data_IF_508068349673
#
_entry.id   IF_508068349673
#
_cell.length_a   1.000
_cell.length_b   1.000
_cell.length_c   1.000
_cell.angle_alpha   90.00
_cell.angle_beta   90.00
_cell.angle_gamma   90.00
#
_symmetry.space_group_name_H-M   'P 1'
#
loop_
_entity.id
_entity.type
_entity.pdbx_description
1 polymer ?
#
# COMPACT_ATOMS: atom_id res chain seq x y z
N UNK A 1 7.45 15.75 24.19
CA UNK A 1 6.15 15.75 23.40
C UNK A 1 6.70 14.31 22.79
N UNK A 2 5.81 13.28 23.06
CA UNK A 2 5.94 12.19 21.76
C UNK A 2 5.76 12.23 20.75
N UNK A 3 6.96 12.56 19.74
CA UNK A 3 6.52 12.59 18.37
C UNK A 3 6.37 11.88 17.58
N UNK A 4 5.81 10.46 17.80
CA UNK A 4 5.23 9.36 16.89
C UNK A 4 4.14 8.70 17.51
N UNK A 5 3.22 8.12 16.23
CA UNK A 5 2.16 7.76 16.97
C UNK A 5 1.59 6.39 15.36
N UNK A 6 0.81 5.12 15.85
CA UNK A 6 0.75 4.50 15.20
C UNK A 6 -0.44 4.07 15.04
N UNK A 7 -1.10 3.69 13.54
CA UNK A 7 -2.68 3.71 13.47
C UNK A 7 -3.20 1.93 14.21
N UNK A 8 -4.11 2.02 14.82
CA UNK A 8 -4.68 0.79 15.38
C UNK A 8 -5.52 0.27 15.09
N UNK A 9 -6.42 0.74 13.59
CA UNK A 9 -7.59 0.16 13.39
C UNK A 9 -7.03 -0.27 11.62
N UNK A 10 -7.44 -1.36 11.07
CA UNK A 10 -7.55 -1.82 9.82
C UNK A 10 -6.98 -1.32 8.92
N UNK A 11 -7.66 0.05 9.01
CA UNK A 11 -7.36 0.83 7.52
C UNK A 11 -8.59 2.19 8.05
N UNK A 12 -8.06 3.58 7.62
CA UNK A 12 -8.84 4.59 7.47
C UNK A 12 -8.20 5.45 6.11
N UNK A 13 -9.31 5.86 5.87
CA UNK A 13 -8.71 6.85 4.82
C UNK A 13 -8.44 8.39 5.11
N UNK A 14 -7.61 8.87 4.42
CA UNK A 14 -6.43 9.86 4.90
C UNK A 14 -7.52 11.30 3.56
N UNK A 15 -7.72 11.98 3.99
CA UNK A 15 -8.82 13.08 3.52
C UNK A 15 -7.80 14.33 3.10
N UNK A 16 -8.19 15.23 1.82
CA UNK A 16 -7.12 16.42 1.52
C UNK A 16 -7.71 17.23 2.37
N UNK A 17 -9.04 17.56 3.47
CA UNK A 17 -9.47 18.62 4.25
C UNK A 17 -10.06 17.71 5.20
N UNK A 18 -10.16 18.22 6.65
CA UNK A 18 -10.93 17.60 7.80
C UNK A 18 -12.40 17.11 7.46
N UNK A 19 -12.70 16.58 6.47
CA UNK A 19 -14.15 16.35 6.31
C UNK A 19 -14.19 14.58 5.74
N UNK A 20 -15.47 14.37 5.71
CA UNK A 20 -16.05 12.81 5.12
C UNK A 20 -16.10 13.55 4.08
N UNK A 21 -17.06 14.38 3.26
CA UNK A 21 -17.00 14.11 1.63
C UNK A 21 -15.79 15.13 1.15
N UNK A 22 -14.80 14.98 2.09
CA UNK A 22 -14.01 15.86 1.01
C UNK A 22 -13.10 14.57 0.41
N UNK A 23 -12.35 14.93 -0.47
CA UNK A 23 -11.36 13.62 -1.31
C UNK A 23 -10.25 12.69 -0.52
N UNK A 24 -10.69 11.72 -0.90
CA UNK A 24 -9.34 10.54 -0.33
C UNK A 24 -8.81 10.42 -1.57
N UNK A 25 -7.40 11.03 -0.52
CA UNK A 25 -5.81 10.77 -0.99
C UNK A 25 -5.81 9.66 -1.03
N UNK A 26 -5.55 9.18 0.16
CA UNK A 26 -4.52 7.98 0.01
C UNK A 26 -5.25 7.12 1.83
N UNK A 27 -5.01 5.86 1.80
CA UNK A 27 -4.79 5.39 3.45
C UNK A 27 -3.79 5.25 4.11
N UNK A 28 -4.39 4.90 5.41
CA UNK A 28 -3.36 4.78 6.71
C UNK A 28 -3.77 3.30 7.34
N UNK A 29 -2.83 2.16 7.35
CA UNK A 29 -3.51 0.85 7.97
C UNK A 29 -2.88 0.68 9.08
N UNK A 30 -3.18 -0.35 9.59
CA UNK A 30 -2.56 -0.94 10.97
C UNK A 30 -1.26 -1.17 10.85
N UNK A 31 -0.83 -0.23 12.05
CA UNK A 31 0.61 -0.60 12.96
C UNK A 31 1.55 1.16 11.45
N UNK A 32 0.64 1.61 10.83
CA UNK A 32 1.69 2.31 10.10
C UNK A 32 1.80 3.62 11.15
N UNK A 33 2.88 4.52 11.06
CA UNK A 33 3.68 5.42 11.85
C UNK A 33 3.43 6.73 11.21
N UNK A 34 3.03 8.10 12.09
CA UNK A 34 2.70 8.91 11.59
C UNK A 34 3.27 10.49 13.00
N UNK A 35 3.12 11.55 11.98
CA UNK A 35 3.80 12.67 13.29
C UNK A 35 2.25 13.36 13.32
N UNK A 36 1.57 13.94 14.08
CA UNK A 36 0.44 15.06 14.38
C UNK A 36 0.98 16.05 14.14
N UNK A 37 0.48 16.87 13.05
CA UNK A 37 0.97 18.47 12.74
C UNK A 37 0.17 19.02 13.73
N UNK A 38 -1.58 18.99 13.40
CA UNK A 38 -2.04 19.66 14.17
C UNK A 38 -3.51 18.78 14.33
N UNK A 39 -4.61 19.45 15.77
CA UNK A 39 -5.52 18.40 16.26
C UNK A 39 -6.50 19.56 16.82
N UNK A 40 -7.57 19.00 16.06
CA UNK A 40 -9.23 19.81 16.69
C UNK A 40 -9.57 18.81 17.18
N UNK A 41 -10.93 18.62 17.93
CA UNK A 41 -12.08 17.83 18.41
C UNK A 41 -11.63 16.34 17.80
N UNK A 42 -12.42 16.65 16.09
CA UNK A 42 -12.63 15.51 15.76
C UNK A 42 -11.65 15.01 14.66
N UNK A 43 -10.58 15.61 14.11
CA UNK A 43 -9.63 15.50 13.15
C UNK A 43 -8.35 15.51 13.51
N UNK A 44 -7.20 15.16 12.95
CA UNK A 44 -5.96 15.44 13.11
C UNK A 44 -5.30 15.34 12.00
N UNK A 45 -4.56 16.38 11.46
CA UNK A 45 -3.92 16.36 10.50
C UNK A 45 -2.13 15.58 10.83
N UNK A 46 -2.27 14.82 10.14
CA UNK A 46 -1.03 13.93 9.93
C UNK A 46 -0.09 14.06 8.80
N UNK A 47 1.29 13.81 9.10
CA UNK A 47 2.57 13.50 8.57
C UNK A 47 2.45 11.65 7.81
N UNK A 48 3.12 10.85 7.19
CA UNK A 48 3.46 9.91 7.36
C UNK A 48 4.52 9.52 7.37
N UNK A 49 5.15 8.67 8.60
CA UNK A 49 7.03 8.99 8.59
C UNK A 49 7.13 8.12 7.51
N UNK A 50 6.85 7.45 6.98
CA UNK A 50 7.48 6.48 5.44
C UNK A 50 7.78 7.06 4.62
N UNK A 51 6.31 8.41 3.81
CA UNK A 51 6.25 8.68 3.08
C UNK A 51 6.81 10.54 2.72
N UNK A 52 6.25 10.87 3.70
CA UNK A 52 6.19 12.09 4.26
C UNK A 52 4.66 12.55 4.11
N UNK A 53 4.22 11.90 3.55
CA UNK A 53 2.32 12.04 3.22
C UNK A 53 1.62 12.76 4.42
N UNK A 54 0.87 13.85 3.61
CA UNK A 54 0.11 14.60 4.98
C UNK A 54 -1.34 14.37 3.87
N UNK A 55 -2.25 14.53 5.37
CA UNK A 55 -3.18 14.62 5.32
C UNK A 55 -4.30 14.61 6.41
N UNK A 56 -5.81 14.42 6.60
CA UNK A 56 -6.24 14.57 7.62
C UNK A 56 -7.17 12.62 7.90
N UNK A 57 -7.22 12.68 9.23
CA UNK A 57 -7.89 11.35 9.74
C UNK A 57 -8.42 11.54 10.85
N UNK A 58 -9.64 10.79 11.00
CA UNK A 58 -10.24 11.22 12.41
C UNK A 58 -9.41 11.22 13.90
N UNK A 59 -9.79 11.74 14.50
CA UNK A 59 -9.00 11.90 15.98
C UNK A 59 -9.27 10.72 16.83
N UNK A 60 -9.42 9.90 16.12
CA UNK A 60 -9.11 8.41 17.40
C UNK A 60 -8.30 7.29 16.24
N UNK A 61 -8.28 6.04 17.20
CA UNK A 61 -7.78 4.96 16.78
C UNK A 61 -6.29 4.86 16.41
N UNK A 62 -5.15 5.41 17.63
CA UNK A 62 -3.80 5.32 17.30
C UNK A 62 -3.35 5.46 18.65
N UNK A 63 -2.08 4.91 18.90
CA UNK A 63 -1.19 5.22 19.85
C UNK A 63 0.21 5.42 20.13
N UNK A 64 0.64 5.72 21.02
CA UNK A 64 2.19 6.31 20.77
C UNK A 64 2.92 5.16 21.42
N UNK A 65 2.24 3.98 21.78
CA UNK A 65 3.02 2.30 22.47
C UNK A 65 2.93 1.52 21.79
N UNK A 66 3.89 1.39 20.39
CA UNK A 66 3.64 0.45 19.19
C UNK A 66 5.09 -0.23 19.25
N UNK A 67 5.15 -1.18 19.67
CA UNK A 67 7.20 -2.06 18.86
C UNK A 67 6.60 -2.73 18.13
N UNK A 68 5.96 -2.88 16.70
CA UNK A 68 6.26 -3.89 15.65
C UNK A 68 7.67 -4.45 15.43
N UNK A 69 7.34 -6.31 15.55
CA UNK A 69 8.62 -7.04 15.52
C UNK A 69 8.02 -7.63 14.57
N UNK A 70 6.81 -7.76 13.52
CA UNK A 70 6.32 -8.40 12.74
C UNK A 70 5.83 -7.44 11.56
N UNK A 71 5.25 -8.60 9.93
CA UNK A 71 4.45 -7.60 9.44
C UNK A 71 3.68 -8.65 8.60
N UNK A 72 2.47 -8.43 8.27
CA UNK A 72 1.06 -8.66 7.18
C UNK A 72 1.82 -9.37 6.37
N UNK A 73 2.10 -10.65 5.27
CA UNK A 73 2.00 -11.12 3.82
C UNK A 73 1.42 -11.14 3.13
N UNK A 74 0.29 -11.72 3.75
CA UNK A 74 -1.36 -11.92 2.71
C UNK A 74 -1.87 -10.80 2.68
N UNK A 75 -2.91 -10.91 1.75
CA UNK A 75 -3.31 -10.12 1.00
C UNK A 75 -4.47 -9.30 2.13
N UNK A 76 -4.62 -10.27 2.47
CA UNK A 76 -5.99 -9.86 4.03
C UNK A 76 -5.68 -11.21 5.17
N UNK A 77 -4.75 -10.62 6.43
CA UNK A 77 -4.92 -11.72 7.70
C UNK A 77 -6.34 -11.54 8.18
N UNK A 78 -6.99 -12.48 8.09
CA UNK A 78 -7.98 -12.75 9.24
C UNK A 78 -7.89 -12.56 10.78
N UNK A 79 -8.53 -11.60 11.57
CA UNK A 79 -8.33 -11.74 12.70
C UNK A 79 -9.77 -12.09 13.78
N UNK A 80 -9.05 -13.09 14.71
CA UNK A 80 -9.89 -14.17 15.46
C UNK A 80 -10.00 -13.42 16.71
N UNK A 81 -10.98 -14.06 17.63
CA UNK A 81 -11.35 -13.41 18.91
C UNK A 81 -10.46 -14.11 20.04
N UNK A 82 -11.07 -13.88 21.09
CA UNK A 82 -10.72 -14.87 22.03
C UNK A 82 -11.11 -16.03 22.22
N UNK A 83 -12.08 -16.56 21.73
CA UNK A 83 -12.70 -17.89 21.55
C UNK A 83 -11.89 -18.56 20.20
N UNK A 84 -11.27 -17.89 19.64
CA UNK A 84 -10.75 -18.37 18.00
C UNK A 84 -11.57 -18.49 17.60
N UNK A 85 -12.64 -17.73 17.34
CA UNK A 85 -13.39 -17.38 16.39
C UNK A 85 -13.04 -16.55 15.13
N UNK A 86 -13.07 -16.74 13.89
CA UNK A 86 -13.21 -15.63 12.96
C UNK A 86 -13.78 -14.66 13.09
N UNK A 87 -13.40 -13.25 13.31
CA UNK A 87 -14.31 -12.00 13.05
C UNK A 87 -14.39 -11.57 11.58
N UNK A 88 -15.24 -10.71 11.42
CA UNK A 88 -15.52 -9.70 10.47
C UNK A 88 -13.98 -9.05 9.98
N UNK A 89 -12.87 -8.79 10.58
CA UNK A 89 -12.17 -7.55 10.49
C UNK A 89 -10.77 -8.67 9.89
N UNK A 90 -9.88 -8.06 9.16
CA UNK A 90 -9.03 -8.27 8.92
C UNK A 90 -7.49 -7.47 8.67
N UNK A 91 -6.45 -7.85 8.78
CA UNK A 91 -5.33 -6.92 8.62
C UNK A 91 -4.67 -7.15 6.76
N UNK A 92 -4.91 -5.75 6.63
CA UNK A 92 -4.18 -5.79 5.44
C UNK A 92 -2.94 -6.20 4.41
N UNK A 93 -2.49 -6.48 3.82
CA UNK A 93 -1.18 -6.46 3.63
C UNK A 93 -0.16 -5.26 3.84
N UNK A 94 1.00 -5.77 4.57
CA UNK A 94 1.82 -4.58 4.90
C UNK A 94 2.14 -4.23 6.55
N UNK A 95 0.58 -4.53 6.97
CA UNK A 95 0.32 -4.32 8.44
C UNK A 95 1.46 -4.61 9.38
N UNK A 96 1.83 -3.15 10.08
CA UNK A 96 3.00 -3.35 11.32
C UNK A 96 2.36 -4.11 11.90
N UNK A 97 3.14 -5.07 12.76
CA UNK A 97 2.29 -5.69 14.24
C UNK A 97 3.42 -5.89 15.30
N UNK A 98 2.72 -5.67 16.47
CA UNK A 98 3.64 -6.18 17.66
C UNK A 98 3.36 -7.73 18.52
N UNK A 99 3.47 -8.72 18.93
CA UNK A 99 3.29 -10.05 19.06
C UNK A 99 3.29 -9.92 20.35
N UNK A 100 2.24 -10.31 21.11
CA UNK A 100 2.19 -10.19 22.91
C UNK A 100 2.72 -11.73 23.27
N UNK A 101 1.90 -12.57 22.70
CA UNK A 101 1.78 -14.20 22.78
C UNK A 101 1.36 -14.91 21.83
N UNK A 102 2.33 -16.20 21.93
CA UNK A 102 2.78 -16.72 20.93
C UNK A 102 1.93 -18.54 20.86
N UNK A 103 0.87 -19.01 20.61
CA UNK A 103 0.38 -20.30 20.40
C UNK A 103 0.90 -20.98 19.15
N UNK A 104 0.80 -22.50 19.28
CA UNK A 104 1.20 -23.36 18.03
C UNK A 104 1.00 -22.84 16.74
N UNK A 105 -0.59 -22.08 16.31
CA UNK A 105 -0.72 -21.70 14.95
C UNK A 105 -1.64 -20.45 14.55
N UNK A 106 -1.76 -19.95 16.32
CA UNK A 106 -2.09 -18.33 16.18
C UNK A 106 -1.00 -17.53 16.83
N UNK A 107 -0.93 -16.04 16.95
CA UNK A 107 -0.16 -15.02 17.17
C UNK A 107 -1.33 -13.97 17.95
N UNK A 108 -1.12 -13.58 19.01
CA UNK A 108 -2.28 -12.63 19.63
C UNK A 108 -1.31 -11.34 19.19
N UNK A 109 -2.15 -10.14 19.06
CA UNK A 109 -1.66 -8.72 18.45
C UNK A 109 -1.60 -7.67 19.29
N UNK A 110 -3.36 -8.05 19.51
CA UNK A 110 -3.75 -7.25 20.79
C UNK A 110 -4.54 -8.02 21.80
N UNK A 111 -4.79 -7.60 22.83
CA UNK A 111 -5.64 -8.18 24.07
C UNK A 111 -6.99 -9.10 23.01
N UNK A 112 -6.75 -10.33 23.38
CA UNK A 112 -7.94 -10.88 22.47
C UNK A 112 -8.33 -10.80 21.45
N UNK A 113 -7.15 -10.32 20.29
CA UNK A 113 -7.03 -10.45 18.77
C UNK A 113 -5.36 -11.21 18.36
N UNK A 114 -6.23 -12.44 17.55
CA UNK A 114 -5.50 -13.38 17.22
C UNK A 114 -5.48 -13.39 15.28
N UNK A 115 -3.97 -13.25 15.07
CA UNK A 115 -4.03 -14.04 13.67
C UNK A 115 -3.19 -15.15 13.62
N UNK A 116 -3.58 -15.30 12.20
CA UNK A 116 -2.57 -16.90 11.69
C UNK A 116 -1.12 -16.94 12.30
N UNK A 117 -0.65 -17.39 12.40
CA UNK A 117 1.41 -17.02 12.61
C UNK A 117 1.41 -16.98 10.77
N UNK A 118 1.42 -18.48 10.39
CA UNK A 118 1.34 -18.42 8.90
C UNK A 118 1.23 -17.02 7.70
N UNK A 119 0.47 -16.10 8.37
CA UNK A 119 0.17 -15.12 7.71
C UNK A 119 0.74 -13.61 8.13
N UNK A 120 2.37 -13.83 8.82
CA UNK A 120 3.01 -12.77 9.23
C UNK A 120 4.66 -13.40 8.67
N UNK A 121 5.13 -12.46 8.61
CA UNK A 121 7.14 -12.44 8.67
C UNK A 121 7.55 -11.50 10.29
N UNK A 122 8.79 -11.86 10.08
CA UNK A 122 9.56 -10.69 10.86
C UNK A 122 9.47 -9.19 9.81
N UNK A 123 9.26 -8.41 11.26
CA UNK A 123 9.92 -6.72 10.43
C UNK A 123 10.59 -6.43 9.61
N UNK A 124 11.87 -7.21 9.64
CA UNK A 124 12.93 -6.90 8.87
C UNK A 124 13.22 -8.18 7.70
N UNK A 125 12.08 -9.03 7.17
CA UNK A 125 12.20 -9.73 6.53
C UNK A 125 12.24 -8.85 4.94
N UNK A 126 12.65 -9.11 3.79
CA UNK A 126 12.77 -8.65 2.60
C UNK A 126 12.31 -9.48 1.71
N UNK A 127 11.02 -9.47 0.84
CA UNK A 127 10.69 -10.01 0.13
C UNK A 127 11.01 -9.53 -1.35
N UNK A 128 11.70 -10.39 -1.93
CA UNK A 128 12.73 -10.15 -3.28
C UNK A 128 11.59 -10.17 -4.07
N UNK A 129 10.67 -11.61 -4.30
CA UNK A 129 9.73 -11.90 -5.33
C UNK A 129 8.39 -11.09 -5.38
N UNK A 130 8.77 -9.82 -5.81
CA UNK A 130 7.89 -8.79 -5.94
C UNK A 130 6.90 -9.19 -6.87
N UNK A 131 6.68 -9.80 -8.02
CA UNK A 131 5.88 -10.15 -8.34
C UNK A 131 4.96 -11.25 -7.76
N UNK A 132 5.06 -11.87 -7.31
CA UNK A 132 3.86 -12.99 -6.21
C UNK A 132 3.43 -11.44 -5.37
N UNK A 133 3.85 -10.50 -4.99
CA UNK A 133 3.17 -9.23 -4.31
C UNK A 133 2.52 -8.94 -4.97
N UNK A 134 2.41 -8.94 -6.05
CA UNK A 134 1.75 -8.24 -7.02
C UNK A 134 0.36 -8.73 -7.77
N UNK A 135 1.04 -10.01 -7.79
CA UNK A 135 -0.28 -10.97 -8.04
C UNK A 135 -1.34 -11.07 -7.11
N UNK A 136 -0.80 -10.67 -5.31
CA UNK A 136 -2.01 -10.91 -4.67
C UNK A 136 -2.96 -10.04 -4.52
N UNK A 137 -2.55 -9.01 -5.60
CA UNK A 137 -3.50 -7.34 -5.59
C UNK A 137 -4.37 -8.28 -7.09
N UNK A 138 -4.11 -9.33 -7.68
CA UNK A 138 -4.99 -9.42 -9.02
C UNK A 138 -6.46 -9.71 -8.69
N UNK A 139 -7.30 -8.79 -9.66
CA UNK A 139 -8.61 -8.88 -9.34
C UNK A 139 -9.16 -7.76 -8.26
N UNK A 140 -8.06 -7.00 -7.29
CA UNK A 140 -8.11 -6.33 -6.58
C UNK A 140 -9.23 -5.15 -7.07
N UNK A 141 -10.47 -4.09 -6.49
CA UNK A 141 -11.12 -3.00 -7.30
C UNK A 141 -10.01 -1.59 -7.53
N UNK A 142 -10.09 -1.29 -8.49
CA UNK A 142 -9.32 0.05 -8.62
C UNK A 142 -10.34 0.89 -7.67
N UNK A 143 -9.89 1.83 -7.05
CA UNK A 143 -10.49 2.71 -5.88
C UNK A 143 -9.30 3.81 -5.54
N UNK A 144 -9.58 4.88 -6.27
CA UNK A 144 -8.74 6.45 -5.89
C UNK A 144 -8.19 6.70 -4.95
N UNK A 145 -6.94 6.75 -4.30
CA UNK A 145 -6.50 6.67 -3.05
C UNK A 145 -6.48 5.19 -2.27
N UNK A 146 -6.87 4.49 -2.95
CA UNK A 146 -7.01 2.85 -2.04
C UNK A 146 -5.65 2.55 -1.75
N UNK A 147 -5.60 1.54 -0.93
CA UNK A 147 -3.76 0.92 -0.24
C UNK A 147 -4.14 -0.33 0.31
N UNK A 148 -5.33 -1.04 0.03
CA UNK A 148 -5.52 -2.52 0.78
C UNK A 148 -6.15 -2.98 -0.17
N UNK A 149 -6.83 -4.40 0.09
CA UNK A 149 -7.65 -5.57 -0.09
C UNK A 149 -9.34 -5.28 -0.97
N UNK A 150 -9.88 -3.93 -0.17
CA UNK A 150 -11.04 -3.20 -0.16
C UNK A 150 -10.73 -2.55 -1.76
N UNK A 151 -9.66 -2.22 -2.11
CA UNK A 151 -9.49 -1.13 -3.66
C UNK A 151 -8.01 -0.52 -3.10
N UNK A 152 -7.50 -0.87 -4.65
CA UNK A 152 -6.24 0.17 -4.21
C UNK A 152 -6.03 0.60 -6.22
N UNK A 153 -4.85 1.62 -6.23
CA UNK A 153 -4.69 2.24 -7.22
C UNK A 153 -3.65 1.97 -8.01
N UNK A 154 -3.07 2.67 -8.90
CA UNK A 154 -1.89 2.22 -9.34
C UNK A 154 -0.67 2.60 -8.91
N UNK A 155 -0.73 3.84 -7.99
CA UNK A 155 1.03 4.11 -6.93
C UNK A 155 0.63 3.33 -5.87
N UNK A 156 -0.22 2.99 -5.40
CA UNK A 156 -0.46 2.56 -4.26
C UNK A 156 0.22 1.00 -4.34
N UNK A 157 -0.21 0.48 -5.43
CA UNK A 157 0.34 -1.13 -5.43
C UNK A 157 1.83 -1.05 -5.52
N UNK A 158 2.63 0.39 -6.55
CA UNK A 158 3.86 0.22 -6.10
C UNK A 158 4.57 0.50 -5.42
N UNK A 159 4.13 1.24 -4.66
CA UNK A 159 4.32 2.09 -3.09
C UNK A 159 4.36 1.03 -2.08
N UNK A 160 3.51 -0.25 -1.95
CA UNK A 160 3.55 -0.77 -1.34
C UNK A 160 4.63 -2.16 -1.35
N UNK A 161 5.13 -2.20 -2.66
CA UNK A 161 6.36 -3.38 -2.83
C UNK A 161 7.60 -3.15 -1.63
N UNK A 162 7.46 -1.64 -1.49
CA UNK A 162 9.11 -0.50 -1.10
C UNK A 162 8.50 -0.54 0.50
N UNK A 163 7.14 -0.24 0.86
CA UNK A 163 6.82 -0.03 1.98
C UNK A 163 6.98 -1.25 2.54
N UNK A 164 6.70 -2.44 2.43
CA UNK A 164 6.84 -3.56 2.85
C UNK A 164 8.35 -4.12 3.17
N UNK A 165 9.48 -3.42 2.37
CA UNK A 165 10.69 -3.74 2.51
C UNK A 165 11.62 -2.47 3.33
N UNK A 166 10.52 -1.87 4.04
CA UNK A 166 11.13 -0.80 5.12
C UNK A 166 11.62 0.10 4.23
N UNK A 167 11.45 0.22 2.82
CA UNK A 167 12.18 1.31 1.73
C UNK A 167 10.88 2.10 1.40
N UNK A 168 11.80 3.42 1.26
CA UNK A 168 11.10 4.83 0.52
C UNK A 168 10.82 4.51 -0.14
N UNK A 169 9.14 5.24 -0.60
CA UNK A 169 8.71 5.31 -1.90
C UNK A 169 7.89 6.38 -1.77
N UNK A 170 8.13 7.15 -2.82
CA UNK A 170 6.31 8.33 -2.53
C UNK A 170 4.51 7.71 -2.93
N UNK A 171 4.31 8.18 -2.40
CA UNK A 171 2.90 7.74 -2.22
C UNK A 171 1.67 8.40 -3.87
N UNK A 172 2.22 9.56 -4.60
CA UNK A 172 1.53 9.40 -5.59
C UNK A 172 2.17 9.26 -7.09
N UNK A 173 1.75 9.21 -8.08
CA UNK A 173 2.63 8.26 -9.02
C UNK A 173 3.34 10.09 -9.84
N UNK A 174 2.72 11.19 -9.65
CA UNK A 174 4.20 12.42 -9.71
C UNK A 174 5.11 12.70 -8.76
N UNK A 175 4.88 12.17 -7.65
CA UNK A 175 6.24 12.19 -6.86
C UNK A 175 6.95 11.35 -7.19
N UNK A 176 6.00 9.90 -7.36
CA UNK A 176 7.09 8.27 -8.15
C UNK A 176 7.71 8.73 -9.41
N UNK A 177 7.37 9.21 -10.29
CA UNK A 177 8.39 9.67 -11.78
C UNK A 177 8.93 10.43 -10.87
N UNK A 178 8.75 11.56 -10.13
CA UNK A 178 10.27 12.65 -10.17
C UNK A 178 11.25 11.51 -9.26
N UNK A 179 11.04 10.72 -8.24
CA UNK A 179 11.76 9.87 -7.43
C UNK A 179 12.67 9.05 -8.55
N UNK A 180 11.99 7.92 -9.15
CA UNK A 180 12.21 7.05 -9.90
C UNK A 180 13.49 7.76 -10.66
N UNK A 181 14.73 6.50 -10.60
CA UNK A 181 15.83 7.03 -11.95
C UNK A 181 15.28 6.39 -13.19
N UNK A 182 15.43 7.08 -14.26
CA UNK A 182 15.20 6.56 -15.65
C UNK A 182 16.15 5.65 -15.72
N UNK A 183 15.85 4.53 -16.35
CA UNK A 183 16.43 3.51 -17.16
C UNK A 183 16.62 3.65 -18.61
N UNK A 184 17.65 3.71 -19.26
CA UNK A 184 17.98 4.10 -20.58
C UNK A 184 16.80 3.76 -21.34
N UNK A 185 16.63 4.91 -22.75
CA UNK A 185 15.87 4.44 -23.33
C UNK A 185 15.66 2.56 -23.94
N UNK A 186 14.95 2.00 -23.71
CA UNK A 186 14.77 0.99 -23.91
C UNK A 186 13.79 0.61 -25.15
N UNK A 187 14.01 -0.02 -26.31
CA UNK A 187 13.10 -0.60 -27.32
C UNK A 187 12.53 -1.72 -26.65
N UNK A 188 13.26 -2.73 -25.69
CA UNK A 188 12.81 -3.79 -25.15
C UNK A 188 12.12 -3.96 -23.70
N UNK A 189 10.89 -4.02 -23.32
CA UNK A 189 10.97 -4.26 -21.77
C UNK A 189 11.63 -5.44 -21.32
N UNK A 190 11.57 -5.30 -19.86
CA UNK A 190 11.75 -6.27 -19.19
C UNK A 190 11.06 -7.03 -17.94
N UNK A 191 11.31 -7.65 -17.46
CA UNK A 191 10.61 -7.89 -15.70
C UNK A 191 11.04 -7.08 -15.17
N UNK A 192 10.38 -6.50 -14.08
CA UNK A 192 10.63 -5.10 -13.00
C UNK A 192 10.52 -3.60 -13.62
N UNK A 193 10.52 -3.87 -15.31
CA UNK A 193 10.56 -2.26 -15.82
C UNK A 193 9.05 -1.77 -15.01
N UNK A 194 9.00 -0.21 -14.69
CA UNK A 194 7.95 0.55 -14.33
C UNK A 194 7.71 1.76 -15.18
N UNK A 195 6.53 1.72 -16.07
CA UNK A 195 6.52 2.06 -17.18
C UNK A 195 5.14 3.82 -16.29
N UNK A 196 5.60 5.14 -16.15
CA UNK A 196 5.27 6.07 -16.03
C UNK A 196 4.30 6.57 -17.00
N UNK A 197 2.93 7.20 -16.78
CA UNK A 197 2.25 8.30 -17.52
C UNK A 197 2.21 9.72 -16.80
N UNK A 198 1.38 10.37 -17.58
CA UNK A 198 1.26 11.50 -16.61
C UNK A 198 -0.11 11.02 -15.70
N UNK A 199 0.14 10.58 -14.44
CA UNK A 199 -1.46 10.27 -13.18
C UNK A 199 -1.36 8.97 -13.73
N UNK A 200 -0.33 8.40 -13.89
CA UNK A 200 -0.69 6.49 -14.22
C UNK A 200 0.79 5.78 -14.05
N UNK A 201 1.00 5.09 -13.68
CA UNK A 201 1.63 3.50 -12.89
C UNK A 201 1.58 2.15 -13.88
N UNK A 202 2.17 1.49 -13.99
CA UNK A 202 2.56 0.12 -14.75
C UNK A 202 3.33 -0.74 -14.04
N UNK A 203 3.57 -2.21 -14.08
CA UNK A 203 4.61 -2.69 -13.85
C UNK A 203 5.32 -3.95 -14.33
N UNK A 204 5.89 -3.91 -15.68
CA UNK A 204 6.48 -4.82 -16.38
C UNK A 204 6.72 -6.11 -15.77
N UNK A 205 5.73 -7.69 -15.79
CA UNK A 205 5.88 -8.45 -15.51
C UNK A 205 6.82 -9.38 -16.38
N UNK A 206 6.82 -9.27 -17.00
CA UNK A 206 7.78 -9.77 -18.13
C UNK A 206 7.86 -9.19 -19.49
N UNK A 207 8.36 -9.44 -20.37
CA UNK A 207 8.95 -8.49 -21.69
C UNK A 207 7.64 -8.15 -22.50
N UNK A 208 6.41 -9.11 -22.58
CA UNK A 208 4.87 -8.54 -23.47
C UNK A 208 4.18 -8.13 -22.47
N UNK A 209 4.02 -8.13 -20.92
CA UNK A 209 3.03 -7.92 -20.42
C UNK A 209 3.14 -7.11 -19.10
N UNK A 210 2.09 -6.05 -18.71
CA UNK A 210 2.64 -5.43 -17.79
C UNK A 210 1.31 -6.19 -16.81
N UNK A 211 1.10 -5.64 -15.05
CA UNK A 211 0.60 -5.32 -14.06
C UNK A 211 0.09 -3.94 -13.58
N UNK A 212 -1.37 -3.51 -13.18
CA UNK A 212 -1.47 -2.41 -12.59
C UNK A 212 -2.45 -2.25 -12.39
N UNK A 213 -3.05 -1.78 -11.38
CA UNK A 213 -4.64 -1.08 -11.23
C UNK A 213 -5.13 -0.21 -12.09
N UNK A 214 -5.78 -0.41 -12.67
CA UNK A 214 -6.43 0.34 -14.00
C UNK A 214 -7.85 0.50 -13.77
N UNK A 215 -8.05 1.95 -13.61
CA UNK A 215 -8.92 2.47 -13.24
C UNK A 215 -10.48 2.36 -14.66
N UNK A 216 -9.94 2.54 -16.14
CA UNK A 216 -11.26 1.57 -16.66
C UNK A 216 -11.71 0.43 -16.64
N UNK A 217 -10.60 -0.29 -16.48
CA UNK A 217 -10.97 -1.53 -15.94
C UNK A 217 -11.76 -1.62 -14.22
N UNK A 218 -11.20 -0.93 -14.00
CA UNK A 218 -12.09 -0.85 -12.27
C UNK A 218 -11.44 -1.83 -11.00
N UNK A 219 -10.34 -2.08 -11.93
CA UNK A 219 -9.88 -3.56 -11.09
C UNK A 219 -8.01 -3.63 -11.32
N UNK A 220 -7.45 -4.78 -10.70
CA UNK A 220 -5.85 -4.62 -10.56
C UNK A 220 -5.93 -5.82 -11.57
N UNK A 221 -5.09 -5.73 -12.73
CA UNK A 221 -5.31 -7.08 -14.25
C UNK A 221 -3.89 -6.51 -14.99
N UNK A 222 -3.58 -7.88 -15.24
CA UNK A 222 -2.90 -8.09 -16.37
C UNK A 222 -2.97 -7.76 -17.80
N UNK A 223 -2.16 -6.78 -18.45
CA UNK A 223 -2.50 -6.88 -19.96
C UNK A 223 -1.44 -6.54 -20.26
N UNK A 224 -1.02 -6.38 -22.13
CA UNK A 224 -0.11 -6.35 -23.07
C UNK A 224 0.40 -5.10 -22.83
N UNK A 225 1.92 -4.66 -22.78
CA UNK A 225 2.35 -4.01 -22.80
C UNK A 225 2.35 -2.67 -24.09
N UNK A 226 2.35 -3.09 -25.15
CA UNK A 226 2.16 -2.72 -26.88
C UNK A 226 0.24 -2.14 -26.45
N UNK A 227 -0.21 -3.36 -26.10
CA UNK A 227 -1.82 -2.82 -26.23
C UNK A 227 -2.35 -1.61 -25.42
N UNK A 228 -1.31 -1.63 -24.30
CA UNK A 228 -1.65 -0.96 -22.93
C UNK A 228 -1.49 0.37 -23.50
N UNK A 229 0.15 0.80 -23.81
CA UNK A 229 0.56 1.73 -24.40
C UNK A 229 -0.26 2.66 -25.59
N UNK A 230 -0.76 1.88 -26.84
CA UNK A 230 -1.79 2.40 -27.52
C UNK A 230 -3.11 2.80 -26.89
N UNK A 231 -3.76 2.09 -26.04
CA UNK A 231 -5.17 2.55 -25.56
C UNK A 231 -5.34 3.16 -24.78
N UNK A 232 -4.25 3.47 -23.69
CA UNK A 232 -3.63 4.82 -22.91
C UNK A 232 -3.48 5.92 -23.94
N UNK A 233 -2.58 6.05 -24.77
CA UNK A 233 -2.25 7.13 -25.76
C UNK A 233 -3.63 7.47 -26.68
N UNK A 234 -3.96 6.80 -27.34
CA UNK A 234 -5.85 6.80 -28.13
C UNK A 234 -6.69 7.35 -27.14
N UNK A 235 -7.06 6.78 -25.61
CA UNK A 235 -8.00 7.35 -25.17
C UNK A 235 -7.91 8.77 -24.54
N UNK A 236 -6.87 8.71 -23.99
CA UNK A 236 -6.54 9.74 -22.75
C UNK A 236 -5.00 11.08 -23.71
N UNK A 237 -4.36 10.56 -24.75
CA UNK A 237 -3.85 11.39 -25.06
C UNK A 237 -2.63 11.58 -23.98
N UNK A 238 -2.20 10.18 -23.42
CA UNK A 238 -1.01 10.47 -22.63
C UNK A 238 0.19 9.20 -22.95
N UNK A 239 1.01 9.87 -23.50
CA UNK A 239 2.66 9.71 -23.76
C UNK A 239 3.23 8.36 -22.71
N UNK A 240 3.95 7.72 -22.54
CA UNK A 240 5.20 7.36 -22.02
C UNK A 240 6.22 8.23 -21.56
N UNK A 241 6.08 8.86 -19.79
CA UNK A 241 7.21 9.77 -20.21
C UNK A 241 8.11 9.11 -19.49
N UNK A 242 8.35 8.13 -18.51
CA UNK A 242 9.84 7.53 -17.99
C UNK A 242 9.93 5.91 -18.01
N UNK A 243 10.21 5.35 -18.19
CA UNK A 243 10.48 3.96 -17.64
C UNK A 243 11.69 3.98 -17.30
N UNK A 244 11.40 3.16 -15.69
CA UNK A 244 12.43 2.93 -15.01
C UNK A 244 12.52 1.57 -14.29
N UNK A 245 13.16 1.09 -13.36
CA UNK A 245 13.50 -0.40 -12.63
C UNK A 245 13.04 -0.47 -11.04
N UNK A 246 12.23 -1.42 -10.81
CA UNK A 246 12.26 -1.80 -9.03
C UNK A 246 14.08 -1.82 -8.79
N UNK A 247 13.92 -1.51 -7.59
CA UNK A 247 15.35 -1.53 -7.09
C UNK A 247 15.13 -1.33 -5.50
N UNK A 248 15.34 -2.11 -4.92
CA UNK A 248 15.29 -2.31 -3.34
C UNK A 248 16.87 -3.39 -2.82
#
# INVERSE_FOLDING_TARGET
MKNNFFYKKPLSNIYKKPSEVSEVTSQIIYGEKFKILSKNKNWIKIKSSFDNYIGYIKNKNYTDSHKPTHKVFVLKANIFNKTKNKTKYFLPYASKISIIQVNKKLIEIEKGKWIKKKYVKKINHIEKDYLSVLKLFLKTKYIWGGKTYKGIDCSAILQLLYYYNNKFYPRDTKDQLRFSKSSVKRKNYKKGDVIFWKGHVAICIDAKNLIHAYGPEKKVIIMSINKTIEIIERTTRLIVKKISSIRY
#
